data_IF_517272141017
#
_entry.id   IF_517272141017
#
_cell.length_a   1.000
_cell.length_b   1.000
_cell.length_c   1.000
_cell.angle_alpha   90.00
_cell.angle_beta   90.00
_cell.angle_gamma   90.00
#
_symmetry.space_group_name_H-M   'P 1'
#
loop_
_entity.id
_entity.type
_entity.pdbx_description
1 polymer ?
#
# COMPACT_ATOMS: atom_id res chain seq x y z
N UNK A 1 -0.05 4.39 -3.11
CA UNK A 1 -0.51 4.43 -1.62
C UNK A 1 -1.49 5.36 -1.76
N UNK A 2 -2.35 5.11 -1.20
CA UNK A 2 -3.72 6.25 -0.70
C UNK A 2 -4.12 6.14 0.61
N UNK A 3 -3.11 6.43 1.57
CA UNK A 3 -4.00 5.60 3.29
C UNK A 3 -4.01 6.94 4.17
N UNK A 4 -5.20 6.50 4.72
CA UNK A 4 -6.24 7.43 5.87
C UNK A 4 -5.05 7.52 7.26
N UNK A 5 -4.86 8.46 7.23
CA UNK A 5 -3.65 9.47 8.54
C UNK A 5 -4.45 8.90 9.62
N UNK A 6 -3.77 8.27 10.89
CA UNK A 6 -4.20 7.67 12.01
C UNK A 6 -3.39 8.53 13.15
N UNK A 7 -4.40 8.88 14.04
CA UNK A 7 -3.68 9.59 15.17
C UNK A 7 -4.73 9.97 16.24
N UNK A 8 -4.30 11.47 16.90
CA UNK A 8 -5.35 12.11 17.48
C UNK A 8 -6.31 12.67 16.59
N UNK A 9 -6.77 13.71 17.24
CA UNK A 9 -8.54 14.40 16.79
C UNK A 9 -8.14 15.34 15.27
N UNK A 10 -6.87 16.21 15.45
CA UNK A 10 -6.21 16.90 14.51
C UNK A 10 -5.81 16.44 13.16
N UNK A 11 -5.53 14.40 13.10
CA UNK A 11 -5.37 13.89 11.76
C UNK A 11 -6.77 13.89 11.52
N UNK A 12 -8.28 13.55 11.72
CA UNK A 12 -9.39 13.55 11.46
C UNK A 12 -9.47 14.24 10.39
N UNK A 13 -9.16 15.65 10.38
CA UNK A 13 -9.04 16.89 9.62
C UNK A 13 -8.67 16.64 8.20
N UNK A 14 -7.28 15.87 8.04
CA UNK A 14 -6.36 15.81 7.34
C UNK A 14 -7.01 14.46 6.24
N UNK A 15 -7.84 13.76 6.74
CA UNK A 15 -8.07 13.04 5.71
C UNK A 15 -9.62 13.38 5.05
N UNK A 16 -10.11 14.43 5.35
CA UNK A 16 -11.12 14.95 4.36
C UNK A 16 -11.04 15.53 3.18
N UNK A 17 -9.93 15.78 2.90
CA UNK A 17 -9.49 16.29 1.44
C UNK A 17 -7.79 15.75 1.27
N UNK A 18 -8.10 15.53 -0.49
CA UNK A 18 -7.13 14.82 -1.09
C UNK A 18 -6.28 16.09 -1.71
N UNK A 19 -5.34 16.28 -1.32
CA UNK A 19 -4.34 17.68 -1.11
C UNK A 19 -3.97 18.39 -2.51
N UNK A 20 -4.14 17.61 -3.64
CA UNK A 20 -4.17 17.76 -5.07
C UNK A 20 -4.66 17.02 -5.94
N UNK A 21 -4.56 18.00 -7.21
CA UNK A 21 -5.83 17.72 -8.32
C UNK A 21 -5.70 16.40 -8.61
N UNK A 22 -6.39 15.39 -8.43
CA UNK A 22 -6.98 14.06 -8.72
C UNK A 22 -6.58 13.43 -9.82
N UNK A 23 -7.57 14.65 -10.59
CA UNK A 23 -7.38 14.36 -12.18
C UNK A 23 -5.76 13.71 -13.29
N UNK A 24 -5.02 14.63 -12.14
CA UNK A 24 -3.60 14.66 -13.35
C UNK A 24 -2.84 13.58 -12.48
N UNK A 25 -3.32 12.37 -11.74
CA UNK A 25 -2.67 11.74 -11.35
C UNK A 25 -2.65 10.61 -12.34
N UNK A 26 -1.89 10.44 -13.32
CA UNK A 26 -2.00 8.66 -13.93
C UNK A 26 -2.32 7.18 -13.49
N UNK A 27 -1.43 6.93 -12.26
CA UNK A 27 -1.62 5.60 -11.16
C UNK A 27 -1.43 5.69 -9.90
N UNK A 28 -1.81 4.66 -9.77
CA UNK A 28 -1.67 4.66 -8.01
C UNK A 28 -1.13 3.51 -8.03
N UNK A 29 -0.76 3.25 -7.07
CA UNK A 29 0.48 1.82 -6.74
C UNK A 29 0.39 1.36 -5.04
N UNK A 30 -0.68 0.60 -4.95
CA UNK A 30 -0.67 0.15 -3.08
C UNK A 30 -0.06 -0.71 -3.01
N UNK A 31 0.90 -0.64 -2.27
CA UNK A 31 1.73 -1.39 -1.23
C UNK A 31 1.31 -3.04 -0.44
N UNK A 32 0.15 -2.63 0.40
CA UNK A 32 -0.63 -3.70 1.18
C UNK A 32 -1.92 -2.67 1.45
N UNK A 33 -2.80 -4.03 2.30
CA UNK A 33 -3.97 -3.49 2.27
C UNK A 33 -4.73 -3.16 3.45
N UNK A 34 -3.70 -2.52 4.54
CA UNK A 34 -3.67 -1.60 5.88
C UNK A 34 -4.23 -0.34 5.68
N UNK A 35 -5.41 0.06 6.28
CA UNK A 35 -6.20 0.98 6.21
C UNK A 35 -5.43 2.50 6.19
N UNK A 36 -4.21 2.86 6.71
CA UNK A 36 -3.36 3.85 5.93
C UNK A 36 -2.44 4.38 5.08
N UNK A 37 -2.66 2.93 3.96
CA UNK A 37 -2.15 2.84 2.69
C UNK A 37 -3.29 2.68 1.70
N UNK A 38 -4.84 2.45 2.01
CA UNK A 38 -5.80 2.51 1.30
C UNK A 38 -7.11 2.91 1.10
N UNK A 39 -6.89 3.53 2.95
CA UNK A 39 -8.27 3.92 2.94
C UNK A 39 -9.25 5.17 2.67
N UNK A 40 -8.12 6.06 2.54
CA UNK A 40 -8.64 7.28 0.76
C UNK A 40 -8.50 6.56 -0.36
N UNK A 41 -8.46 5.67 -0.82
CA UNK A 41 -8.36 5.62 -2.31
C UNK A 41 -10.09 5.82 -2.71
N UNK A 42 -11.54 5.25 -1.90
CA UNK A 42 -12.61 5.98 -2.56
C UNK A 42 -13.19 7.44 -2.44
N UNK A 43 -12.37 7.93 -1.65
CA UNK A 43 -12.20 9.99 -1.50
C UNK A 43 -10.99 10.25 -3.00
N UNK A 44 -10.13 9.48 -2.91
CA UNK A 44 -9.85 9.92 -4.08
C UNK A 44 -10.51 9.50 -5.73
N UNK A 45 -11.19 8.34 -5.17
CA UNK A 45 -12.03 7.99 -6.90
C UNK A 45 -13.18 9.13 -6.53
N UNK A 46 -13.54 9.62 -5.37
CA UNK A 46 -14.85 10.32 -5.17
C UNK A 46 -14.48 11.73 -5.88
N UNK A 47 -13.04 12.08 -5.98
CA UNK A 47 -12.61 13.40 -6.26
C UNK A 47 -12.27 13.59 -7.90
N UNK A 48 -12.69 12.19 -8.41
CA UNK A 48 -12.47 12.53 -9.82
C UNK A 48 -11.41 11.56 -9.92
N UNK A 49 -10.41 10.70 -9.70
CA UNK A 49 -9.54 9.98 -10.30
C UNK A 49 -10.48 8.63 -11.19
N UNK A 50 -10.22 8.64 -12.05
CA UNK A 50 -10.72 7.45 -13.14
C UNK A 50 -9.93 6.54 -13.47
N UNK A 51 -8.40 6.44 -13.33
CA UNK A 51 -7.48 5.57 -14.08
C UNK A 51 -7.00 4.15 -12.85
N UNK A 52 -6.71 3.34 -13.34
CA UNK A 52 -5.99 2.20 -12.70
C UNK A 52 -5.01 2.81 -11.46
N UNK A 53 -5.53 1.61 -10.14
CA UNK A 53 -4.78 1.15 -9.43
C UNK A 53 -4.51 0.22 -9.12
N UNK A 54 -3.21 -0.12 -9.00
CA UNK A 54 -2.04 -1.36 -9.09
C UNK A 54 -2.30 -1.67 -7.84
N UNK A 55 -2.56 -3.06 -7.46
CA UNK A 55 -1.96 -3.57 -6.34
C UNK A 55 -1.38 -4.91 -6.61
N UNK A 56 -0.77 -5.75 -5.61
CA UNK A 56 -0.29 -7.12 -5.57
C UNK A 56 -1.44 -8.05 -5.69
N UNK A 57 -1.87 -9.13 -6.85
CA UNK A 57 -2.58 -9.79 -6.70
C UNK A 57 -3.07 -10.26 -5.25
N UNK A 58 -3.02 -11.09 -4.25
CA UNK A 58 -3.56 -10.80 -3.34
C UNK A 58 -4.41 -9.60 -2.65
N UNK A 59 -3.06 -8.66 -2.57
CA UNK A 59 -4.20 -7.83 -1.97
C UNK A 59 -4.82 -6.86 -2.34
N UNK A 60 -5.12 -7.22 -3.90
CA UNK A 60 -6.19 -6.63 -4.76
C UNK A 60 -7.54 -7.42 -4.50
N UNK A 61 -7.54 -8.45 -3.41
CA UNK A 61 -8.49 -9.97 -3.28
C UNK A 61 -9.03 -9.22 -1.82
N UNK A 62 -8.18 -8.49 -1.33
CA UNK A 62 -8.31 -8.63 0.09
C UNK A 62 -8.68 -7.11 0.52
N UNK A 63 -8.40 -6.41 -0.24
CA UNK A 63 -8.79 -4.24 -0.45
C UNK A 63 -10.11 -4.01 -0.16
N UNK A 64 -11.24 -4.69 -0.39
CA UNK A 64 -12.83 -4.52 -0.27
C UNK A 64 -12.86 -4.95 1.11
N UNK A 65 -12.79 -5.56 1.95
CA UNK A 65 -12.70 -6.14 3.14
C UNK A 65 -12.41 -5.14 4.19
N UNK A 66 -11.17 -4.52 3.86
CA UNK A 66 -10.77 -2.79 4.76
C UNK A 66 -11.87 -1.84 4.08
N UNK A 67 -12.34 -1.73 2.95
CA UNK A 67 -12.71 -0.36 2.82
C UNK A 67 -13.87 -0.58 2.75
N UNK A 68 -15.02 -1.73 3.11
CA UNK A 68 -16.15 -1.88 3.40
C UNK A 68 -15.94 -1.95 4.70
N UNK A 69 -15.50 -2.40 5.55
CA UNK A 69 -14.90 -2.37 7.00
C UNK A 69 -14.87 -0.52 7.07
N UNK A 70 -14.03 -0.17 6.86
CA UNK A 70 -13.94 1.18 6.76
C UNK A 70 -15.63 2.26 6.77
N UNK A 71 -15.77 1.68 5.72
CA UNK A 71 -17.75 2.75 5.57
C UNK A 71 -18.09 2.96 6.48
N UNK A 72 -18.14 1.19 7.29
CA UNK A 72 -19.17 0.61 8.35
C UNK A 72 -18.80 1.23 9.82
N UNK A 73 -17.41 1.61 10.24
CA UNK A 73 -17.02 2.00 11.50
C UNK A 73 -17.43 3.57 11.62
N UNK A 74 -17.47 4.02 10.25
CA UNK A 74 -17.71 5.44 10.19
C UNK A 74 -19.31 5.55 10.05
N UNK A 75 -20.07 5.29 9.71
CA UNK A 75 -21.71 5.35 9.71
C UNK A 75 -21.45 5.25 11.39
N UNK A 76 -21.00 4.39 11.99
CA UNK A 76 -21.52 4.56 13.75
C UNK A 76 -21.05 5.81 14.25
N UNK A 77 -19.65 5.90 14.30
CA UNK A 77 -18.91 6.79 14.96
C UNK A 77 -19.18 8.67 15.02
N UNK A 78 -19.21 9.42 13.47
CA UNK A 78 -18.67 10.66 13.30
C UNK A 78 -20.01 11.43 12.30
N UNK A 79 -21.20 10.56 11.88
CA UNK A 79 -21.98 11.42 11.38
C UNK A 79 -21.56 11.92 10.09
N UNK A 80 -20.51 12.43 9.83
CA UNK A 80 -20.12 12.82 8.18
C UNK A 80 -19.31 11.33 7.70
N UNK A 81 -19.70 11.03 6.34
CA UNK A 81 -18.78 9.64 6.08
C UNK A 81 -18.15 10.36 5.18
N UNK A 82 -16.74 10.49 4.62
CA UNK A 82 -15.87 11.05 3.93
C UNK A 82 -16.04 10.58 2.11
N UNK A 83 -16.54 9.00 2.62
CA UNK A 83 -17.15 8.55 0.91
C UNK A 83 -18.33 7.46 1.37
N UNK A 84 -19.12 7.24 0.34
CA UNK A 84 -20.13 5.79 0.73
C UNK A 84 -19.46 4.86 -0.47
N UNK A 85 -20.60 3.99 0.50
CA UNK A 85 -20.72 2.51 -0.55
C UNK A 85 -20.45 2.35 -1.81
N UNK A 86 -20.96 3.57 -2.41
CA UNK A 86 -20.85 3.63 -4.25
C UNK A 86 -19.91 4.22 -4.55
N UNK A 87 -18.42 4.68 -3.37
CA UNK A 87 -17.35 5.22 -3.78
C UNK A 87 -16.48 3.83 -3.89
N UNK A 88 -16.77 3.16 -3.01
CA UNK A 88 -16.06 1.81 -2.53
C UNK A 88 -16.17 1.05 -3.87
N UNK A 89 -17.35 0.67 -4.26
CA UNK A 89 -17.57 -0.25 -5.70
C UNK A 89 -16.99 0.39 -6.72
N UNK A 90 -17.22 1.63 -6.86
CA UNK A 90 -16.36 2.45 -8.08
C UNK A 90 -14.65 2.43 -7.99
N UNK A 91 -14.04 2.42 -6.67
CA UNK A 91 -13.10 2.10 -6.38
C UNK A 91 -12.14 0.84 -6.95
N UNK A 92 -12.81 -0.16 -6.32
CA UNK A 92 -13.02 -1.69 -6.98
C UNK A 92 -12.64 -2.12 -7.89
N UNK A 93 -13.64 -1.28 -8.93
CA UNK A 93 -14.08 -1.39 -10.72
C UNK A 93 -12.55 -0.66 -10.88
N UNK A 94 -11.86 0.24 -10.12
CA UNK A 94 -10.40 0.85 -10.57
C UNK A 94 -8.94 -0.23 -10.56
N UNK A 95 -9.48 -1.47 -9.47
CA UNK A 95 -8.40 -2.12 -9.13
C UNK A 95 -7.79 -3.19 -9.93
N UNK A 96 -7.01 -3.18 -10.55
CA UNK A 96 -5.72 -4.32 -11.00
C UNK A 96 -4.76 -4.45 -10.33
N UNK A 97 -4.64 -6.32 -10.11
CA UNK A 97 -4.38 -7.29 -9.39
C UNK A 97 -2.99 -7.87 -10.28
N UNK A 98 -1.61 -7.58 -9.98
CA UNK A 98 -0.25 -8.12 -10.45
C UNK A 98 0.51 -9.21 -10.08
N UNK A 99 1.19 -10.50 -10.22
CA UNK A 99 1.85 -10.99 -9.71
C UNK A 99 3.15 -9.96 -9.73
N UNK A 100 3.83 -10.71 -8.10
CA UNK A 100 5.24 -10.58 -8.04
C UNK A 100 5.70 -10.88 -8.88
N UNK A 101 7.02 -10.03 -9.63
CA UNK A 101 7.94 -10.28 -10.54
C UNK A 101 7.50 -9.89 -11.93
N UNK A 102 6.37 -9.50 -11.70
CA UNK A 102 5.53 -9.53 -13.52
C UNK A 102 5.65 -7.68 -13.58
N UNK A 103 6.51 -7.33 -14.68
CA UNK A 103 6.66 -6.00 -15.06
C UNK A 103 5.19 -5.52 -15.29
N UNK A 104 5.02 -4.41 -14.99
CA UNK A 104 3.63 -4.02 -15.62
C UNK A 104 4.35 -2.08 -16.18
N UNK A 105 3.59 -2.28 -17.29
CA UNK A 105 3.70 -0.35 -18.18
C UNK A 105 2.47 0.47 -17.96
N UNK A 106 2.69 0.69 -16.71
CA UNK A 106 1.05 1.93 -17.01
C UNK A 106 1.25 3.25 -17.54
N UNK A 107 2.41 3.32 -18.29
CA UNK A 107 2.87 4.47 -19.41
C UNK A 107 4.04 4.18 -19.69
N UNK A 108 4.08 4.88 -21.07
CA UNK A 108 5.16 4.59 -21.98
C UNK A 108 6.37 4.24 -21.76
N UNK A 109 6.97 4.67 -20.93
CA UNK A 109 8.21 5.13 -20.22
C UNK A 109 8.36 4.74 -18.77
N UNK A 110 7.24 3.75 -18.14
CA UNK A 110 7.21 3.74 -16.75
C UNK A 110 7.12 2.50 -16.29
N UNK A 111 7.93 1.58 -15.83
CA UNK A 111 8.11 0.13 -15.47
C UNK A 111 7.99 -0.14 -13.95
N UNK A 112 6.66 -0.45 -13.38
CA UNK A 112 6.29 -0.75 -12.01
C UNK A 112 6.64 -2.61 -12.06
N UNK A 113 7.49 -2.67 -10.36
CA UNK A 113 7.01 -3.95 -10.54
C UNK A 113 7.56 -4.25 -9.19
N UNK A 114 6.22 -5.50 -8.69
CA UNK A 114 5.93 -5.67 -6.99
C UNK A 114 6.40 -6.90 -6.56
N UNK A 115 7.16 -6.62 -5.54
CA UNK A 115 8.46 -7.64 -4.98
C UNK A 115 7.97 -7.81 -3.53
N UNK A 116 7.36 -9.13 -3.33
CA UNK A 116 7.44 -9.69 -1.77
C UNK A 116 8.30 -8.71 -0.22
N UNK A 117 7.44 -7.96 0.37
CA UNK A 117 8.42 -7.62 1.03
C UNK A 117 8.48 -8.37 3.16
N UNK A 118 7.27 -9.52 3.25
CA UNK A 118 7.09 -9.85 4.15
C UNK A 118 6.50 -9.50 5.23
N UNK A 119 5.97 -8.13 5.18
CA UNK A 119 4.92 -7.85 5.76
C UNK A 119 3.45 -8.35 6.13
N UNK A 120 3.11 -8.74 5.23
CA UNK A 120 1.48 -9.55 4.91
C UNK A 120 1.03 -10.28 3.98
N UNK A 121 0.10 -11.02 3.50
CA UNK A 121 -0.01 -11.81 2.36
C UNK A 121 -0.57 -10.31 1.36
N UNK A 122 0.20 -10.51 0.10
CA UNK A 122 0.32 -9.78 -0.55
C UNK A 122 1.05 -8.09 -0.32
N UNK A 123 1.71 -7.97 0.91
CA UNK A 123 2.19 -6.65 1.16
C UNK A 123 3.69 -6.75 -0.06
N UNK A 124 3.81 -5.57 -0.44
CA UNK A 124 5.02 -5.27 -1.28
C UNK A 124 6.03 -4.22 -1.56
N UNK A 125 7.28 -4.75 -1.76
CA UNK A 125 8.03 -3.36 -2.43
C UNK A 125 7.18 -3.00 -3.50
N UNK A 126 7.07 -1.87 -3.85
CA UNK A 126 7.26 -1.09 -5.19
C UNK A 126 8.47 -0.63 -5.70
N UNK A 127 8.88 -0.90 -7.12
CA UNK A 127 10.14 -0.61 -8.06
C UNK A 127 9.61 0.20 -8.97
N UNK A 128 9.35 1.45 -9.39
CA UNK A 128 9.51 2.11 -10.56
C UNK A 128 10.38 2.66 -11.14
N UNK A 129 10.32 2.17 -12.60
CA UNK A 129 11.70 2.55 -13.38
C UNK A 129 11.28 3.26 -14.32
N UNK A 130 12.08 4.16 -14.76
CA UNK A 130 11.26 5.54 -15.60
C UNK A 130 12.64 5.93 -16.50
N UNK A 131 11.99 5.72 -17.76
CA UNK A 131 13.19 5.65 -18.57
C UNK A 131 13.06 6.76 -19.62
N UNK A 132 14.20 7.51 -19.50
CA UNK A 132 13.94 8.86 -20.53
C UNK A 132 15.23 8.68 -21.95
N UNK A 133 14.99 9.27 -23.04
CA UNK A 133 15.95 9.20 -24.26
C UNK A 133 17.60 9.90 -23.86
N UNK A 134 17.93 8.93 -24.02
CA UNK A 134 19.35 9.55 -23.68
C UNK A 134 19.93 10.01 -22.40
N UNK A 135 19.29 9.58 -21.63
CA UNK A 135 19.59 9.41 -19.94
C UNK A 135 19.50 7.94 -19.38
N UNK A 136 20.50 7.89 -18.17
CA UNK A 136 19.84 7.06 -17.60
C UNK A 136 18.68 7.03 -17.25
N UNK A 137 18.55 5.85 -16.76
CA UNK A 137 16.93 5.25 -15.88
C UNK A 137 16.84 5.59 -14.83
N UNK A 138 15.57 6.28 -14.13
CA UNK A 138 15.28 6.80 -12.96
C UNK A 138 14.87 5.69 -11.96
N UNK A 139 15.62 5.10 -11.22
CA UNK A 139 14.79 3.92 -10.16
C UNK A 139 14.48 4.68 -8.95
N UNK A 140 13.30 4.15 -8.36
CA UNK A 140 12.47 4.63 -7.50
C UNK A 140 12.05 3.41 -6.28
N UNK A 141 12.32 3.17 -5.34
CA UNK A 141 12.03 2.06 -4.29
C UNK A 141 10.95 2.89 -3.23
N UNK A 142 9.73 2.11 -3.47
CA UNK A 142 8.83 2.09 -2.05
C UNK A 142 8.39 0.99 -1.47
N UNK A 143 8.88 0.75 0.05
CA UNK A 143 9.18 -0.42 0.59
C UNK A 143 7.61 -0.81 0.67
N UNK A 144 7.02 0.12 1.64
CA UNK A 144 5.31 -0.38 2.00
C UNK A 144 5.98 -0.79 3.60
N UNK A 145 5.16 -1.12 4.18
CA UNK A 145 5.69 -1.40 5.59
C UNK A 145 6.09 -3.18 5.08
N UNK A 146 7.43 -2.84 5.73
CA UNK A 146 8.31 -4.29 5.51
C UNK A 146 8.64 -5.40 6.88
N UNK A 147 8.71 -6.58 6.92
CA UNK A 147 9.13 -7.51 7.73
C UNK A 147 10.00 -8.52 7.36
N UNK A 148 11.16 -8.54 7.76
CA UNK A 148 12.53 -9.10 7.13
C UNK A 148 12.27 -10.81 7.96
N UNK A 149 11.53 -10.78 9.11
CA UNK A 149 11.93 -11.75 10.12
C UNK A 149 10.86 -12.18 10.54
N UNK A 150 9.70 -12.10 9.58
CA UNK A 150 8.10 -12.79 9.77
C UNK A 150 8.19 -14.39 9.70
N UNK A 151 7.41 -15.22 10.72
CA UNK A 151 7.48 -16.36 11.27
C UNK A 151 6.30 -17.05 9.97
N UNK A 152 5.70 -16.26 8.71
CA UNK A 152 4.81 -16.60 8.05
C UNK A 152 4.73 -16.16 6.97
N UNK A 153 5.29 -15.24 6.71
CA UNK A 153 6.10 -14.96 5.00
C UNK A 153 7.23 -14.66 5.07
N UNK A 154 8.00 -14.87 3.94
CA UNK A 154 9.12 -14.31 4.20
C UNK A 154 9.37 -13.56 2.73
N UNK A 155 10.36 -12.50 3.61
CA UNK A 155 10.60 -11.68 2.58
C UNK A 155 11.42 -11.53 1.53
N UNK A 156 10.92 -11.99 0.42
CA UNK A 156 12.10 -12.33 -0.76
C UNK A 156 13.21 -11.65 -1.00
N UNK A 157 14.59 -12.06 -0.83
CA UNK A 157 15.46 -11.41 -1.06
C UNK A 157 15.18 -10.90 -2.82
N UNK A 158 15.27 -9.43 -3.10
CA UNK A 158 15.41 -9.07 -4.12
C UNK A 158 16.19 -9.46 -5.04
N UNK A 159 16.09 -9.76 -6.24
CA UNK A 159 17.12 -10.30 -7.84
C UNK A 159 18.39 -9.05 -8.11
N UNK A 160 19.36 -10.25 -8.25
CA UNK A 160 20.53 -9.78 -8.12
C UNK A 160 20.63 -8.27 -9.42
N UNK A 161 19.41 -8.70 -10.12
CA UNK A 161 19.26 -7.49 -11.33
C UNK A 161 19.00 -6.33 -10.57
N UNK A 162 18.43 -6.33 -9.93
CA UNK A 162 17.32 -5.49 -9.38
C UNK A 162 18.32 -4.47 -8.20
N UNK A 163 19.22 -5.60 -7.47
CA UNK A 163 20.06 -5.29 -6.64
C UNK A 163 21.10 -4.22 -7.06
N UNK A 164 21.10 -4.49 -7.81
CA UNK A 164 22.33 -4.00 -8.87
C UNK A 164 21.98 -2.67 -9.43
N UNK A 165 20.78 -1.79 -9.51
CA UNK A 165 20.56 -0.68 -10.03
C UNK A 165 20.55 0.31 -8.92
N UNK A 166 20.98 1.22 -9.81
CA UNK A 166 21.28 2.81 -9.24
C UNK A 166 19.85 3.75 -8.93
N UNK A 167 19.54 3.34 -7.39
CA UNK A 167 18.17 3.81 -7.19
C UNK A 167 18.43 5.02 -6.34
N UNK A 168 17.81 6.32 -7.24
CA UNK A 168 17.49 7.24 -7.31
C UNK A 168 16.94 8.29 -5.75
N UNK A 169 15.89 7.07 -5.38
CA UNK A 169 15.36 7.44 -4.18
C UNK A 169 15.00 6.17 -3.83
N UNK A 170 14.70 6.15 -2.35
CA UNK A 170 13.99 5.04 -1.35
C UNK A 170 13.29 5.43 -0.92
N UNK A 171 11.65 5.20 -0.51
CA UNK A 171 10.63 5.50 0.74
C UNK A 171 10.88 4.29 1.23
N UNK A 172 10.99 4.62 2.55
CA UNK A 172 10.69 3.02 3.53
C UNK A 172 10.42 3.66 4.61
N UNK A 173 9.44 3.08 5.60
CA UNK A 173 8.97 2.64 6.59
C UNK A 173 10.20 3.41 8.22
N UNK A 174 9.29 3.83 8.85
CA UNK A 174 10.38 3.79 10.20
C UNK A 174 9.12 3.78 11.22
N UNK A 175 8.13 2.69 11.34
CA UNK A 175 6.85 2.71 12.24
C UNK A 175 7.61 2.58 13.75
N UNK A 176 8.51 1.53 13.92
CA UNK A 176 9.52 1.00 14.81
C UNK A 176 10.89 1.66 15.01
N UNK A 177 11.53 2.60 14.48
CA UNK A 177 12.46 3.37 14.34
C UNK A 177 13.21 3.39 15.56
N UNK A 178 12.38 4.37 16.83
CA UNK A 178 12.97 4.67 17.76
C UNK A 178 12.79 3.79 18.75
N UNK A 179 12.56 2.48 18.94
CA UNK A 179 11.80 1.03 19.76
C UNK A 179 12.44 0.21 19.44
N UNK A 180 13.13 -0.42 20.39
CA UNK A 180 13.99 -2.10 20.28
C UNK A 180 12.41 -3.14 20.29
N UNK A 181 13.35 -3.75 18.74
CA UNK A 181 12.50 -5.23 18.49
C UNK A 181 12.36 -5.93 19.66
N UNK A 182 11.24 -6.65 20.24
CA UNK A 182 10.93 -7.53 21.17
C UNK A 182 11.43 -8.90 20.52
N UNK A 183 12.03 -9.19 21.53
CA UNK A 183 13.28 -10.72 21.11
C UNK A 183 12.45 -11.62 20.56
N UNK A 184 12.73 -12.33 18.91
CA UNK A 184 12.12 -13.00 18.47
C UNK A 184 11.95 -14.47 18.66
N UNK A 185 12.70 -14.54 19.54
CA UNK A 185 12.07 -15.49 20.72
C UNK A 185 11.10 -15.93 21.30
N UNK A 186 10.36 -14.86 21.52
CA UNK A 186 8.89 -14.61 22.40
C UNK A 186 8.18 -14.66 21.65
N UNK A 187 8.16 -14.72 20.47
CA UNK A 187 6.94 -14.00 18.77
C UNK A 187 6.18 -15.31 19.17
N UNK A 188 6.56 -16.79 19.43
CA UNK A 188 5.81 -18.17 19.48
C UNK A 188 4.67 -17.66 20.57
N UNK A 189 5.41 -17.86 21.48
CA UNK A 189 4.32 -17.26 22.70
C UNK A 189 3.29 -16.38 22.38
N UNK A 190 3.24 -15.22 21.84
CA UNK A 190 2.59 -14.08 21.56
C UNK A 190 1.30 -14.86 20.72
N UNK A 191 2.12 -15.65 19.42
CA UNK A 191 0.92 -16.49 18.80
C UNK A 191 0.32 -17.32 19.91
N UNK A 192 0.51 -17.66 19.87
CA UNK A 192 0.04 -19.11 20.84
C UNK A 192 -1.44 -18.44 22.12
N UNK A 193 -1.13 -17.59 22.58
CA UNK A 193 -1.74 -16.17 23.46
C UNK A 193 -3.26 -16.08 22.80
N UNK A 194 -2.94 -15.41 21.31
CA UNK A 194 -3.69 -15.01 20.54
C UNK A 194 -5.03 -16.07 20.02
N UNK A 195 -4.30 -17.67 19.62
CA UNK A 195 -5.10 -18.51 19.39
C UNK A 195 -5.71 -19.00 20.30
N UNK A 196 -5.57 -18.45 21.90
CA UNK A 196 -6.31 -18.84 23.08
C UNK A 196 -7.43 -18.36 23.25
N UNK A 197 -7.56 -16.86 22.55
CA UNK A 197 -8.41 -16.19 22.56
C UNK A 197 -9.69 -16.18 21.54
N UNK A 198 -9.45 -16.75 20.49
CA UNK A 198 -10.24 -17.33 19.17
C UNK A 198 -11.41 -18.63 19.65
#
# INVERSE_FOLDING_TARGET
DCGMFQGGDETGKLNQVIPFNTEKINSVFVTHNHIDHVGLLPLLVKEGYQNAIFAPYATSRLVDIALYDSCRIKDFTLGDTLYEKNDVEKTLGLIVGSCYKRIMKPHKNVHVTFYSNGHLVGAAIVLVQISYPGREDINLVFTGDYNNKNIFFNAERLPQNVRNLNIAALFTESTYGNMDSTDPSLRPCVVDLSLIHI
#
